data_IF_139982107702
#
_entry.id   IF_139982107702
#
_cell.length_a   1.000
_cell.length_b   1.000
_cell.length_c   1.000
_cell.angle_alpha   90.00
_cell.angle_beta   90.00
_cell.angle_gamma   90.00
#
_symmetry.space_group_name_H-M   'P 1'
#
loop_
_entity.id
_entity.type
_entity.pdbx_description
1 polymer ?
#
# COMPACT_ATOMS: atom_id res chain seq x y z
N UNK A 1 19.94 10.14 8.43
CA UNK A 1 19.11 9.23 8.73
C UNK A 1 17.68 10.22 9.12
N UNK A 2 17.62 11.25 9.47
CA UNK A 2 15.92 11.86 9.50
C UNK A 2 15.78 12.07 8.18
N UNK A 3 16.32 12.51 7.66
CA UNK A 3 15.72 12.96 5.63
C UNK A 3 14.59 11.51 5.22
N UNK A 4 15.56 10.37 5.97
CA UNK A 4 15.09 9.01 4.87
C UNK A 4 14.22 8.42 5.42
N UNK A 5 14.40 8.72 7.35
CA UNK A 5 13.24 8.56 8.04
C UNK A 5 11.89 9.01 7.52
N UNK A 6 12.17 10.30 6.96
CA UNK A 6 10.66 11.31 7.17
C UNK A 6 10.26 10.70 5.10
N UNK A 7 11.43 9.87 4.39
CA UNK A 7 10.87 9.32 3.02
C UNK A 7 10.28 8.11 3.27
N UNK A 8 10.46 7.68 4.52
CA UNK A 8 9.95 6.31 4.23
C UNK A 8 8.65 6.55 4.84
N UNK A 9 8.81 7.56 5.97
CA UNK A 9 7.14 7.55 6.50
C UNK A 9 6.04 8.22 5.68
N UNK A 10 6.93 8.85 4.35
CA UNK A 10 5.97 9.81 3.36
C UNK A 10 5.41 8.31 2.43
N UNK A 11 6.66 7.51 2.02
CA UNK A 11 5.80 6.03 1.56
C UNK A 11 5.51 5.60 1.64
N UNK A 12 4.97 5.16 2.85
CA UNK A 12 3.98 4.39 4.00
C UNK A 12 2.90 5.18 3.93
N UNK A 13 2.58 7.03 4.04
CA UNK A 13 1.49 8.01 3.72
C UNK A 13 0.94 6.96 2.33
N UNK A 14 1.46 7.51 1.18
CA UNK A 14 1.04 7.17 0.50
C UNK A 14 0.79 5.51 -0.13
N UNK A 15 1.49 4.40 0.26
CA UNK A 15 1.04 2.82 0.25
C UNK A 15 -0.52 2.95 1.12
N UNK A 16 -0.80 3.65 2.34
CA UNK A 16 -1.96 3.68 3.28
C UNK A 16 -3.42 4.15 2.25
N UNK A 17 -3.21 5.48 1.56
CA UNK A 17 -4.47 5.52 0.64
C UNK A 17 -4.39 4.84 -0.44
N UNK A 18 -3.59 4.26 -1.14
CA UNK A 18 -3.99 3.45 -2.39
C UNK A 18 -4.78 2.12 -2.24
N UNK A 19 -4.22 1.65 -0.60
CA UNK A 19 -4.50 0.54 -0.67
C UNK A 19 -5.74 0.32 0.42
N UNK A 20 -6.23 2.25 0.87
CA UNK A 20 -7.49 1.84 2.08
C UNK A 20 -8.81 2.37 0.70
N UNK A 21 -8.23 3.00 -0.30
CA UNK A 21 -9.05 2.95 -1.95
C UNK A 21 -9.68 2.07 -2.02
N UNK A 22 -11.23 2.44 -2.05
CA UNK A 22 -12.26 1.29 -2.34
C UNK A 22 -12.73 0.17 -1.47
N UNK A 23 -11.88 0.40 -0.02
CA UNK A 23 -12.24 -0.34 1.10
C UNK A 23 -13.12 0.09 1.99
N UNK A 24 -14.15 -0.63 2.87
CA UNK A 24 -14.37 0.20 4.05
C UNK A 24 -13.93 0.82 4.48
N UNK A 25 -12.25 1.00 4.90
CA UNK A 25 -11.45 1.39 5.79
C UNK A 25 -11.52 3.47 4.88
N UNK A 26 -11.95 3.51 3.52
CA UNK A 26 -11.54 4.34 3.10
C UNK A 26 -11.73 6.02 3.86
N UNK A 27 -13.26 6.27 3.83
CA UNK A 27 -13.61 7.11 4.28
C UNK A 27 -13.22 7.57 6.05
N UNK A 28 -12.69 6.77 6.37
CA UNK A 28 -12.03 7.06 7.82
C UNK A 28 -10.68 7.76 7.30
N UNK A 29 -9.93 6.82 6.50
CA UNK A 29 -8.68 7.67 6.26
C UNK A 29 -8.50 8.89 5.39
N UNK A 30 -9.24 9.00 4.63
CA UNK A 30 -9.52 10.17 4.29
C UNK A 30 -9.62 10.92 4.72
N UNK A 31 -10.10 11.51 5.44
CA UNK A 31 -10.85 12.37 6.79
C UNK A 31 -9.57 12.57 7.60
N UNK A 32 -8.97 11.50 7.84
CA UNK A 32 -7.47 11.97 8.87
C UNK A 32 -6.40 12.39 7.83
N UNK A 33 -5.93 11.78 6.59
CA UNK A 33 -5.41 12.74 5.61
C UNK A 33 -5.58 14.07 5.46
N UNK A 34 -7.12 14.28 5.29
CA UNK A 34 -7.04 15.74 5.03
C UNK A 34 -7.02 16.54 6.17
N UNK A 35 -7.43 16.19 7.28
CA UNK A 35 -7.23 16.90 8.04
C UNK A 35 -5.70 17.11 8.51
N UNK A 36 -4.74 15.89 8.50
CA UNK A 36 -3.28 15.85 8.64
C UNK A 36 -2.55 17.00 7.85
N UNK A 37 -3.43 17.50 6.61
CA UNK A 37 -2.79 18.24 5.33
C UNK A 37 -3.23 19.51 6.05
N UNK A 38 -4.61 19.74 6.41
CA UNK A 38 -5.29 21.02 6.60
C UNK A 38 -5.32 21.86 7.96
N UNK A 39 -4.31 21.14 8.33
CA UNK A 39 -4.21 21.53 10.00
C UNK A 39 -4.96 22.79 10.50
N UNK A 40 -5.33 24.26 10.28
CA UNK A 40 -5.58 24.90 10.33
C UNK A 40 -6.32 25.81 9.19
N UNK A 41 -6.25 25.09 7.91
CA UNK A 41 -7.04 25.84 6.60
C UNK A 41 -7.85 24.47 6.25
N UNK A 42 -9.36 25.03 6.56
CA UNK A 42 -10.15 23.93 5.72
C UNK A 42 -10.13 24.10 4.01
N UNK A 43 -10.04 25.02 3.58
CA UNK A 43 -9.53 25.14 2.13
C UNK A 43 -8.52 24.36 1.65
N UNK A 44 -7.33 23.92 2.49
CA UNK A 44 -6.53 22.99 2.34
C UNK A 44 -7.44 21.95 2.67
N UNK A 45 -7.68 21.41 3.84
CA UNK A 45 -8.59 19.98 3.48
C UNK A 45 -9.73 19.82 2.73
N UNK A 46 -10.36 21.17 2.40
CA UNK A 46 -11.26 20.42 1.13
C UNK A 46 -10.98 20.03 -0.27
N UNK A 47 -9.21 20.82 -0.49
CA UNK A 47 -8.99 20.48 -1.79
C UNK A 47 -8.17 19.26 -1.37
N UNK A 48 -7.68 19.00 -0.75
CA UNK A 48 -6.72 17.50 -0.04
C UNK A 48 -8.15 16.54 -0.16
N UNK A 49 -9.20 16.43 0.35
CA UNK A 49 -10.45 15.66 0.03
C UNK A 49 -10.71 15.48 -1.29
N UNK A 50 -10.86 16.29 -2.31
CA UNK A 50 -11.07 16.41 -3.99
C UNK A 50 -10.16 15.72 -4.34
N UNK A 51 -8.83 15.63 -3.98
CA UNK A 51 -7.73 14.91 -4.88
C UNK A 51 -7.42 13.52 -4.37
N UNK A 52 -8.54 12.95 -2.96
CA UNK A 52 -8.32 11.92 -2.41
C UNK A 52 -9.43 11.36 -3.52
N UNK A 53 -10.29 11.64 -3.40
CA UNK A 53 -11.73 11.40 -4.05
C UNK A 53 -11.09 10.87 -5.40
N UNK A 54 -10.76 11.77 -6.04
CA UNK A 54 -10.11 11.74 -7.66
C UNK A 54 -8.93 10.46 -7.92
N UNK A 55 -8.28 10.45 -6.70
CA UNK A 55 -7.18 9.17 -6.59
C UNK A 55 -8.43 7.74 -6.22
N UNK A 56 -9.03 7.86 -6.18
CA UNK A 56 -9.53 6.55 -5.49
C UNK A 56 -10.95 6.12 -6.83
N UNK A 57 -11.40 7.39 -7.38
CA UNK A 57 -11.86 7.18 -8.85
C UNK A 57 -11.00 6.53 -9.85
N UNK A 58 -9.44 7.03 -9.89
CA UNK A 58 -8.81 6.45 -10.76
C UNK A 58 -8.46 5.48 -9.96
N UNK A 59 -8.21 4.83 -9.52
CA UNK A 59 -8.25 2.94 -8.77
C UNK A 59 -9.41 2.29 -9.41
N UNK A 60 -10.67 3.21 -9.04
CA UNK A 60 -11.65 2.29 -9.48
C UNK A 60 -12.06 2.09 -10.78
N UNK A 61 -11.68 2.68 -11.55
CA UNK A 61 -11.81 2.81 -13.31
C UNK A 61 -10.53 2.32 -13.57
N UNK A 62 -9.55 1.88 -12.99
CA UNK A 62 -8.13 1.08 -13.65
C UNK A 62 -9.06 -0.89 -13.70
N UNK A 63 -8.63 -0.99 -15.58
CA UNK A 63 -8.81 -2.16 -15.16
C UNK A 63 -7.78 -3.40 -14.60
N UNK A 64 -8.29 -4.81 -14.54
CA UNK A 64 -7.27 -5.48 -13.63
C UNK A 64 -5.97 -5.22 -14.50
N UNK A 65 -5.68 -5.02 -16.13
CA UNK A 65 -4.19 -5.39 -16.67
C UNK A 65 -3.44 -3.99 -16.40
N UNK A 66 -4.09 -2.72 -15.43
CA UNK A 66 -3.68 -1.82 -15.57
C UNK A 66 -3.44 -1.03 -13.61
N UNK A 67 -4.42 -1.60 -13.02
CA UNK A 67 -4.75 -1.73 -11.42
C UNK A 67 -3.20 -1.57 -11.05
N UNK A 68 -2.29 -2.15 -10.92
CA UNK A 68 -1.05 -2.61 -10.88
C UNK A 68 -0.09 -0.94 -10.74
N UNK A 69 -0.33 -0.82 -12.16
CA UNK A 69 0.19 0.74 -12.93
C UNK A 69 -0.27 2.40 -12.23
N UNK A 70 -1.49 2.05 -11.73
CA UNK A 70 -2.35 3.01 -11.52
C UNK A 70 -1.78 2.67 -10.06
N UNK A 71 -1.76 1.87 -9.47
CA UNK A 71 -1.60 1.74 -7.89
C UNK A 71 -0.50 2.64 -7.55
N UNK A 72 0.63 2.06 -8.63
CA UNK A 72 2.14 2.48 -8.48
C UNK A 72 1.91 4.21 -8.46
N UNK A 73 1.44 4.83 -9.63
CA UNK A 73 1.50 5.98 -9.80
C UNK A 73 0.48 6.81 -8.72
N UNK A 74 -0.25 6.47 -8.16
CA UNK A 74 -1.11 6.99 -6.97
C UNK A 74 -0.42 7.20 -6.15
N UNK A 75 0.49 5.81 -5.27
CA UNK A 75 0.99 6.03 -4.39
C UNK A 75 2.39 6.83 -4.26
N UNK A 76 2.60 7.15 -5.74
CA UNK A 76 4.25 7.83 -6.02
C UNK A 76 3.67 9.65 -5.24
N UNK A 77 2.77 9.76 -6.06
CA UNK A 77 2.14 11.20 -6.33
C UNK A 77 1.83 11.63 -4.47
N UNK A 78 1.19 10.57 -4.20
CA UNK A 78 0.61 10.89 -2.29
C UNK A 78 1.78 10.51 -1.51
N UNK A 79 3.13 9.62 -2.18
CA UNK A 79 4.47 10.03 -1.02
C UNK A 79 5.23 11.55 -1.50
N UNK A 80 5.17 12.14 -2.75
CA UNK A 80 5.40 13.23 -2.72
C UNK A 80 4.85 14.52 -2.12
N UNK A 81 3.44 14.06 -2.09
CA UNK A 81 3.05 15.47 -1.36
C UNK A 81 3.11 15.37 -0.16
N UNK A 82 3.16 14.25 0.89
CA UNK A 82 3.52 13.71 2.11
C UNK A 82 5.05 14.39 2.16
N UNK A 83 6.27 14.27 1.61
CA UNK A 83 7.12 14.48 1.39
C UNK A 83 7.48 15.54 1.52
N UNK A 84 6.96 16.72 0.59
CA UNK A 84 6.66 17.82 0.44
C UNK A 84 6.62 18.80 1.83
N UNK A 85 5.13 18.53 1.99
CA UNK A 85 4.84 19.01 3.14
C UNK A 85 5.79 18.76 4.65
N UNK A 86 6.15 17.73 4.40
CA UNK A 86 7.26 17.36 5.45
C UNK A 86 8.61 18.16 5.64
N UNK A 87 8.95 18.53 4.22
CA UNK A 87 10.09 19.17 3.95
C UNK A 87 9.97 20.67 3.91
N UNK A 88 8.84 20.85 3.66
CA UNK A 88 8.55 22.47 3.97
C UNK A 88 8.61 23.26 4.94
N UNK A 89 8.15 22.01 6.44
CA UNK A 89 8.04 22.55 7.46
C UNK A 89 9.27 22.91 8.25
N UNK A 90 9.68 23.76 9.85
CA UNK A 90 10.51 24.12 10.35
C UNK A 90 10.49 22.83 11.22
N UNK A 91 12.06 22.52 11.92
CA UNK A 91 12.22 21.34 12.04
C UNK A 91 11.14 20.85 13.36
N UNK A 92 11.35 21.33 14.31
CA UNK A 92 10.02 21.34 15.49
C UNK A 92 8.51 20.89 14.97
N UNK A 93 7.84 21.87 14.04
CA UNK A 93 6.78 21.81 13.15
C UNK A 93 6.53 20.37 12.48
N UNK A 94 7.62 20.05 12.16
CA UNK A 94 7.83 18.87 11.16
C UNK A 94 8.09 17.43 12.06
N UNK A 95 9.20 17.80 12.75
CA UNK A 95 8.66 16.65 13.52
C UNK A 95 7.30 16.11 14.30
N UNK A 96 6.28 17.51 15.06
CA UNK A 96 5.16 17.19 14.74
C UNK A 96 4.10 16.69 14.22
N UNK A 97 4.67 17.16 12.65
CA UNK A 97 3.68 16.57 11.61
C UNK A 97 3.73 15.36 11.29
N UNK A 98 5.60 14.90 11.28
CA UNK A 98 5.58 13.44 11.74
C UNK A 98 4.72 12.05 12.49
N UNK A 99 5.16 12.65 13.37
CA UNK A 99 4.11 12.01 14.68
C UNK A 99 2.99 11.95 14.47
N UNK A 100 2.48 12.79 14.13
CA UNK A 100 1.22 12.78 13.55
C UNK A 100 0.57 12.11 12.81
N UNK A 101 1.20 12.00 11.50
CA UNK A 101 1.08 10.77 10.62
C UNK A 101 2.13 9.56 10.78
N UNK A 102 2.61 9.01 11.49
CA UNK A 102 3.13 7.89 12.14
C UNK A 102 1.34 7.97 13.11
N UNK A 103 0.99 8.28 13.73
CA UNK A 103 -0.03 8.13 14.35
C UNK A 103 -1.51 7.70 13.56
N UNK A 104 -1.65 8.69 12.43
CA UNK A 104 -2.81 8.43 11.69
C UNK A 104 -2.65 7.20 11.19
N UNK A 105 -1.71 6.44 10.56
CA UNK A 105 -0.95 4.99 9.85
C UNK A 105 -1.28 4.02 11.13
N UNK A 106 -0.88 3.99 12.18
CA UNK A 106 -1.22 3.24 13.45
C UNK A 106 -2.57 3.18 13.40
N UNK A 107 -3.41 3.96 13.29
CA UNK A 107 -4.77 3.86 13.85
C UNK A 107 -5.56 3.77 12.69
N UNK A 108 -5.07 3.26 11.03
CA UNK A 108 -5.38 3.15 9.66
C UNK A 108 -4.60 1.40 9.29
N UNK A 109 -4.63 0.51 10.11
CA UNK A 109 -4.04 -0.43 9.71
C UNK A 109 -4.50 -0.84 8.55
N UNK A 110 -3.71 -0.91 7.67
CA UNK A 110 -3.46 -1.39 6.25
C UNK A 110 -3.53 -3.00 5.73
N UNK A 111 -4.39 -3.69 5.68
CA UNK A 111 -4.20 -5.21 5.82
C UNK A 111 -4.26 -5.56 4.38
N UNK A 112 -2.01 -5.76 4.82
CA UNK A 112 -1.38 -5.62 3.60
C UNK A 112 0.48 -6.12 3.23
N UNK A 113 0.29 -5.11 4.39
CA UNK A 113 1.28 -4.75 4.74
C UNK A 113 2.40 -5.73 6.24
N UNK A 114 2.66 -7.12 6.42
CA UNK A 114 3.49 -7.70 7.07
C UNK A 114 4.70 -6.78 6.72
N UNK A 115 5.23 -6.47 7.88
CA UNK A 115 6.63 -6.42 7.98
C UNK A 115 7.25 -7.68 8.17
N UNK A 116 7.59 -7.49 7.24
CA UNK A 116 8.98 -9.43 7.60
C UNK A 116 9.98 -8.82 7.84
N UNK A 117 10.46 -8.62 9.53
CA UNK A 117 12.09 -8.72 9.91
C UNK A 117 12.75 -9.81 9.19
N UNK A 118 13.65 -9.64 8.61
CA UNK A 118 14.66 -10.86 7.71
C UNK A 118 14.08 -10.98 6.81
N UNK A 119 14.43 -10.30 5.08
CA UNK A 119 14.66 -10.20 4.16
C UNK A 119 13.81 -11.42 3.41
N UNK A 120 12.46 -10.96 3.39
CA UNK A 120 11.39 -11.60 2.55
C UNK A 120 10.63 -10.87 1.87
N UNK A 121 10.97 -10.72 0.76
CA UNK A 121 9.76 -9.25 0.16
C UNK A 121 8.58 -10.34 -0.10
N UNK A 122 7.29 -10.03 0.49
CA UNK A 122 6.35 -10.33 0.55
C UNK A 122 5.40 -9.58 0.26
N UNK A 123 4.75 -9.43 -1.60
CA UNK A 123 3.71 -9.14 -1.74
C UNK A 123 2.66 -8.96 -1.34
N UNK A 124 2.08 -8.62 -0.64
CA UNK A 124 0.39 -8.06 0.30
C UNK A 124 0.10 -7.86 -1.14
N UNK A 125 -0.83 -8.24 -1.60
CA UNK A 125 -2.15 -9.29 -2.50
C UNK A 125 -2.50 -10.44 -1.90
N UNK A 126 -3.96 -10.53 -1.66
CA UNK A 126 -4.65 -11.51 -1.29
C UNK A 126 -4.71 -11.81 -2.97
N UNK A 127 -4.25 -13.06 -3.37
CA UNK A 127 -3.79 -13.78 -4.25
C UNK A 127 -4.82 -14.69 -3.85
N UNK A 128 -6.21 -14.82 -4.55
CA UNK A 128 -7.22 -15.78 -4.62
C UNK A 128 -6.97 -16.44 -5.56
N UNK A 129 -6.27 -17.50 -5.59
CA UNK A 129 -5.81 -18.24 -7.23
C UNK A 129 -7.16 -19.47 -6.91
N UNK A 130 -8.17 -19.00 -7.34
CA UNK A 130 -9.58 -19.79 -7.75
C UNK A 130 -8.83 -20.46 -9.14
N UNK A 131 -8.44 -21.74 -9.17
CA UNK A 131 -7.95 -22.56 -10.03
C UNK A 131 -9.32 -23.12 -10.41
N UNK A 132 -10.31 -22.92 -11.48
CA UNK A 132 -11.42 -23.63 -12.52
C UNK A 132 -10.58 -24.11 -13.81
N UNK A 133 -10.42 -25.41 -13.97
CA UNK A 133 -9.80 -26.47 -14.88
C UNK A 133 -8.40 -26.28 -15.26
N UNK A 134 -7.98 -27.08 -14.45
CA UNK A 134 -6.67 -27.71 -15.09
C UNK A 134 -5.61 -27.18 -15.86
N UNK A 135 -4.85 -26.61 -15.60
CA UNK A 135 -3.61 -25.94 -16.25
C UNK A 135 -1.92 -25.06 -15.96
N UNK A 136 -1.22 -25.64 -15.31
CA UNK A 136 -0.16 -24.73 -14.51
C UNK A 136 0.79 -24.23 -16.09
N UNK A 137 0.82 -23.07 -15.26
CA UNK A 137 1.89 -22.47 -16.02
C UNK A 137 2.70 -22.15 -14.91
N UNK A 138 4.18 -22.25 -15.08
CA UNK A 138 5.12 -22.39 -14.05
C UNK A 138 6.15 -20.74 -14.88
N UNK A 139 6.01 -20.10 -13.66
CA UNK A 139 7.31 -18.79 -13.87
C UNK A 139 7.66 -18.92 -12.84
N UNK A 140 9.50 -19.54 -12.82
CA UNK A 140 10.59 -19.15 -12.65
C UNK A 140 10.70 -20.03 -11.01
N UNK A 141 11.39 -21.06 -11.14
CA UNK A 141 11.37 -22.17 -9.62
C UNK A 141 13.30 -21.68 -9.81
N UNK A 142 13.74 -21.60 -8.33
CA UNK A 142 14.83 -21.55 -7.63
C UNK A 142 14.68 -22.55 -7.20
N UNK A 143 16.24 -23.44 -7.08
CA UNK A 143 16.38 -24.90 -6.15
C UNK A 143 15.69 -25.53 -5.05
N UNK A 144 14.80 -26.68 -5.89
CA UNK A 144 14.02 -27.22 -4.61
C UNK A 144 14.85 -28.93 -4.70
N UNK A 145 15.60 -29.29 -3.41
CA UNK A 145 15.29 -30.60 -3.65
C UNK A 145 14.53 -31.40 -3.21
N UNK A 146 13.97 -32.14 -3.78
CA UNK A 146 12.90 -33.37 -3.17
C UNK A 146 13.43 -34.10 -3.30
N UNK A 147 13.75 -35.20 -2.41
CA UNK A 147 13.62 -36.63 -1.81
C UNK A 147 12.56 -37.14 -2.85
N UNK A 148 13.00 -38.25 -3.78
CA UNK A 148 12.35 -39.17 -4.22
C UNK A 148 11.11 -40.24 -3.05
N UNK A 149 9.88 -39.82 -3.30
CA UNK A 149 9.15 -40.60 -2.80
C UNK A 149 8.80 -41.51 -3.86
N UNK A 150 8.91 -43.40 -3.41
CA UNK A 150 8.40 -44.43 -3.94
C UNK A 150 7.11 -44.31 -4.48
N UNK A 151 7.02 -45.54 -6.01
CA UNK A 151 5.90 -45.54 -6.58
C UNK A 151 4.71 -46.54 -6.20
N UNK A 152 3.69 -46.16 -6.47
CA UNK A 152 2.43 -47.09 -6.34
C UNK A 152 2.26 -48.03 -7.41
N UNK A 153 2.05 -49.36 -6.63
CA UNK A 153 1.51 -50.26 -7.28
C UNK A 153 0.17 -50.29 -7.75
N UNK A 154 0.59 -51.19 -8.85
CA UNK A 154 -0.65 -51.25 -9.56
C UNK A 154 -1.79 -52.24 -9.34
N UNK A 155 -3.17 -51.26 -9.49
CA UNK A 155 -3.98 -52.53 -9.14
C UNK A 155 -4.32 -53.05 -11.18
N UNK A 156 -4.79 -54.49 -11.39
CA UNK A 156 -5.39 -54.56 -11.69
C UNK A 156 -6.02 -55.95 -11.97
N UNK A 157 -7.44 -56.17 -12.11
CA UNK A 157 -7.99 -56.93 -12.20
C UNK A 157 -9.02 -57.93 -10.87
#
# INVERSE_FOLDING_TARGET
>A
MLAEALTALAAAGGTAVVQAAGTSTWQGLQQAVARWFGRDDANEMRMVLNRLDRSADALAAAGDGEIDLVRLREQAVWQERFGAVLEGLRDHDRERAAEALRALLDAHPVTGTVATRDGGQAIGGNVEIRADRGSVAAWQVGDVTLGTPPPPGSQQG
#
